data_IF_409194555323
#
_entry.id   IF_409194555323
#
_cell.length_a   1.000
_cell.length_b   1.000
_cell.length_c   1.000
_cell.angle_alpha   90.00
_cell.angle_beta   90.00
_cell.angle_gamma   90.00
#
_symmetry.space_group_name_H-M   'P 1'
#
loop_
_entity.id
_entity.type
_entity.pdbx_description
1 polymer ?
#
# COMPACT_ATOMS: atom_id res chain seq x y z
N UNK A 1 -6.97 3.12 2.99
CA UNK A 1 -8.20 2.41 2.75
C UNK A 1 -7.79 1.26 3.45
N UNK A 2 -9.10 0.40 4.32
CA UNK A 2 -9.16 -0.37 5.01
C UNK A 2 -10.52 -1.49 4.67
N UNK A 3 -10.23 -2.78 4.16
CA UNK A 3 -11.09 -3.84 3.35
C UNK A 3 -12.22 -4.01 4.32
N UNK A 4 -11.73 -4.27 5.61
CA UNK A 4 -12.63 -4.94 6.71
C UNK A 4 -13.41 -3.60 7.19
N UNK A 5 -14.89 -3.81 6.70
CA UNK A 5 -15.60 -2.08 7.74
C UNK A 5 -15.76 -2.34 8.90
N UNK A 6 -15.23 -3.29 9.77
CA UNK A 6 -15.24 -2.97 11.58
C UNK A 6 -13.90 -2.17 11.45
N UNK A 7 -12.87 -2.37 11.11
CA UNK A 7 -11.63 -1.89 11.25
C UNK A 7 -11.60 -0.35 10.56
N UNK A 8 -12.71 -0.15 9.38
CA UNK A 8 -12.76 0.92 9.01
C UNK A 8 -13.65 2.18 10.21
N UNK A 9 -14.13 1.65 10.63
CA UNK A 9 -15.38 2.18 11.41
C UNK A 9 -14.28 2.83 12.80
N UNK A 10 -14.00 1.30 13.22
CA UNK A 10 -13.10 1.71 14.77
C UNK A 10 -11.61 2.64 14.49
N UNK A 11 -10.89 2.78 13.08
CA UNK A 11 -10.21 3.92 13.02
C UNK A 11 -10.60 5.37 12.72
N UNK A 12 -11.92 5.23 12.02
CA UNK A 12 -12.43 6.40 11.68
C UNK A 12 -12.86 6.97 12.99
N UNK A 13 -13.82 5.97 14.32
CA UNK A 13 -13.84 6.73 15.65
C UNK A 13 -12.79 7.22 16.48
N UNK A 14 -11.68 6.27 15.94
CA UNK A 14 -10.33 6.96 16.67
C UNK A 14 -9.76 8.30 16.42
N UNK A 15 -10.01 8.20 15.05
CA UNK A 15 -9.22 9.63 14.95
C UNK A 15 -10.10 11.01 14.90
N UNK A 16 -11.54 11.20 15.33
CA UNK A 16 -12.57 11.65 15.36
C UNK A 16 -12.49 11.70 17.07
N UNK A 17 -12.31 10.85 17.91
CA UNK A 17 -12.05 11.35 19.09
C UNK A 17 -10.77 11.60 19.53
N UNK A 18 -9.45 11.65 18.71
CA UNK A 18 -8.28 12.82 18.95
C UNK A 18 -8.31 13.73 18.07
N UNK A 19 -9.48 14.50 17.21
CA UNK A 19 -9.82 15.89 16.95
C UNK A 19 -8.85 15.80 15.78
N UNK A 20 -8.62 14.85 15.24
CA UNK A 20 -7.92 14.70 14.00
C UNK A 20 -8.79 14.88 12.23
N UNK A 21 -8.63 15.88 11.81
CA UNK A 21 -9.69 16.74 10.77
C UNK A 21 -9.09 16.40 9.53
N UNK A 22 -7.60 16.54 9.16
CA UNK A 22 -7.02 16.34 7.81
C UNK A 22 -6.94 14.76 6.96
N UNK A 23 -7.92 13.84 7.62
CA UNK A 23 -7.89 12.31 7.24
C UNK A 23 -9.78 11.86 6.81
N UNK A 24 -9.44 10.91 5.38
CA UNK A 24 -10.56 10.41 4.93
C UNK A 24 -10.59 9.38 4.93
N UNK A 25 -11.18 8.66 5.71
CA UNK A 25 -11.19 6.85 5.66
C UNK A 25 -12.15 6.36 5.13
N UNK A 26 -11.98 5.61 4.08
CA UNK A 26 -12.62 4.42 3.14
C UNK A 26 -12.57 3.46 3.24
N UNK A 27 -13.55 2.81 3.28
CA UNK A 27 -13.82 1.10 3.36
C UNK A 27 -13.63 0.72 1.64
N UNK A 28 -12.92 -0.42 1.28
CA UNK A 28 -12.65 -1.02 0.33
C UNK A 28 -11.45 -1.58 0.07
N UNK A 29 -11.13 -2.34 -1.43
CA UNK A 29 -10.14 -2.71 -1.68
C UNK A 29 -9.31 -1.57 -2.43
N UNK A 30 -8.26 -1.34 -1.90
CA UNK A 30 -6.97 -0.81 -2.61
C UNK A 30 -5.90 -1.32 -3.31
N UNK A 31 -6.22 -2.97 -3.70
CA UNK A 31 -5.09 -3.50 -4.33
C UNK A 31 -4.75 -2.70 -6.15
N UNK A 32 -5.63 -2.59 -6.36
CA UNK A 32 -6.03 -1.54 -7.54
C UNK A 32 -5.62 -0.38 -7.43
N UNK A 33 -5.13 0.55 -6.65
CA UNK A 33 -4.76 1.89 -6.55
C UNK A 33 -6.11 2.05 -5.71
N UNK A 34 -6.90 3.59 -5.72
CA UNK A 34 -7.94 3.85 -5.25
C UNK A 34 -8.12 5.21 -5.56
N UNK A 35 -9.24 5.10 -6.58
CA UNK A 35 -9.95 6.44 -7.53
C UNK A 35 -8.95 6.68 -8.82
N UNK A 36 -8.99 8.15 -9.28
CA UNK A 36 -7.87 8.84 -10.30
C UNK A 36 -7.15 9.59 -9.68
N UNK A 37 -6.98 9.50 -8.21
CA UNK A 37 -6.39 10.81 -7.91
C UNK A 37 -4.54 10.28 -7.98
N UNK A 38 -3.78 11.61 -7.41
CA UNK A 38 -2.11 11.11 -7.94
C UNK A 38 -1.83 11.24 -6.87
N UNK A 39 -1.18 10.98 -5.28
CA UNK A 39 -0.57 11.34 -4.41
C UNK A 39 1.20 11.20 -4.27
N UNK A 40 1.52 12.20 -3.68
CA UNK A 40 2.67 12.50 -3.17
C UNK A 40 3.51 11.52 -2.26
N UNK A 41 2.50 10.57 -1.45
CA UNK A 41 3.11 9.47 -1.02
C UNK A 41 1.96 8.22 -0.64
N UNK A 42 2.53 7.24 -0.60
CA UNK A 42 1.42 5.90 -0.76
C UNK A 42 2.43 5.04 0.26
N UNK A 43 1.50 4.42 1.29
CA UNK A 43 2.19 3.55 1.82
C UNK A 43 1.04 2.37 2.28
N UNK A 44 1.59 1.24 2.25
CA UNK A 44 1.37 -0.62 1.38
C UNK A 44 1.73 -0.60 3.28
N UNK A 45 0.11 -1.28 4.65
CA UNK A 45 1.17 -1.69 5.77
C UNK A 45 0.52 -3.05 6.06
N UNK A 46 0.88 -3.91 4.68
CA UNK A 46 0.31 -5.23 4.45
C UNK A 46 1.42 -5.93 3.47
N UNK A 47 1.68 -7.29 3.61
CA UNK A 47 2.92 -7.79 2.85
C UNK A 47 2.00 -8.12 1.45
N UNK A 48 2.45 -7.86 0.25
CA UNK A 48 2.05 -8.17 -1.02
C UNK A 48 3.07 -9.31 -1.94
N UNK A 49 2.45 -9.76 -2.44
CA UNK A 49 3.70 -10.58 -3.37
C UNK A 49 4.52 -10.01 -4.50
N UNK A 50 4.09 -8.95 -4.88
CA UNK A 50 4.33 -8.21 -5.82
C UNK A 50 3.94 -6.67 -5.68
N UNK A 51 4.75 -5.39 -6.08
CA UNK A 51 4.19 -4.24 -6.03
C UNK A 51 3.07 -4.08 -6.95
N UNK A 52 2.44 -3.65 -7.46
CA UNK A 52 0.70 -3.62 -8.08
C UNK A 52 1.39 -2.23 -8.55
N UNK A 53 1.04 -2.29 -9.55
CA UNK A 53 1.19 -1.22 -10.84
C UNK A 53 0.39 -0.02 -10.61
N UNK A 54 -0.48 -0.22 -11.03
CA UNK A 54 -1.92 1.23 -10.09
C UNK A 54 -1.46 1.62 -9.17
N UNK A 55 -0.66 1.45 -8.12
CA UNK A 55 -0.28 2.12 -7.21
C UNK A 55 0.71 3.13 -7.59
N UNK A 56 1.75 2.77 -8.66
CA UNK A 56 2.68 3.07 -8.62
C UNK A 56 2.33 4.18 -9.59
N UNK A 57 1.50 4.23 -10.44
CA UNK A 57 0.86 5.02 -11.62
C UNK A 57 0.03 5.47 -10.91
N UNK A 58 -0.60 5.88 -9.58
CA UNK A 58 -1.37 7.00 -8.73
C UNK A 58 0.25 7.79 -8.18
N UNK A 59 1.31 7.25 -8.13
CA UNK A 59 2.33 8.38 -7.51
C UNK A 59 2.34 9.47 -8.40
N UNK A 60 2.73 10.83 -7.79
CA UNK A 60 2.98 11.93 -8.63
C UNK A 60 4.77 11.41 -8.72
N UNK A 61 5.12 11.96 -9.86
CA UNK A 61 6.51 11.98 -10.15
C UNK A 61 7.31 12.90 -9.21
N UNK A 62 8.51 12.49 -8.44
CA UNK A 62 8.99 13.17 -7.21
C UNK A 62 8.29 12.43 -5.91
N UNK A 63 6.83 11.80 -6.02
CA UNK A 63 6.60 10.78 -5.02
C UNK A 63 7.04 9.26 -4.72
N UNK A 64 7.19 8.81 -3.39
CA UNK A 64 7.37 8.04 -2.65
C UNK A 64 6.29 6.84 -2.37
N UNK A 65 6.13 5.95 -2.86
CA UNK A 65 5.90 4.21 -2.29
C UNK A 65 6.84 3.49 -1.16
N UNK A 66 5.72 3.10 -0.36
CA UNK A 66 6.57 2.38 0.71
C UNK A 66 5.47 0.85 0.56
N UNK A 67 6.35 -0.50 0.69
CA UNK A 67 5.44 -1.63 0.67
C UNK A 67 6.27 -2.99 0.90
N UNK A 68 5.98 -3.50 1.10
CA UNK A 68 6.72 -4.58 1.98
C UNK A 68 6.29 -5.80 1.20
N UNK A 69 7.68 -6.50 0.23
CA UNK A 69 6.97 -7.48 -0.93
C UNK A 69 7.61 -8.62 -0.29
N UNK A 70 6.92 -9.78 -1.19
CA UNK A 70 7.52 -11.16 -0.83
C UNK A 70 6.56 -11.77 -0.25
N UNK A 71 6.79 -13.34 0.50
CA UNK A 71 6.05 -14.25 1.33
C UNK A 71 6.83 -14.62 2.49
N UNK A 72 6.16 -15.27 3.32
CA UNK A 72 6.91 -16.02 4.65
C UNK A 72 7.70 -16.91 4.19
N UNK A 73 9.50 -17.13 4.69
CA UNK A 73 9.66 -16.42 5.46
C UNK A 73 10.45 -15.28 5.42
N UNK A 74 10.41 -14.70 4.13
CA UNK A 74 11.77 -13.56 3.85
C UNK A 74 10.53 -12.83 2.97
N UNK A 75 10.11 -11.23 3.73
CA UNK A 75 9.75 -10.21 3.33
C UNK A 75 10.62 -9.16 2.96
N UNK A 76 10.80 -8.02 2.18
CA UNK A 76 11.42 -6.86 2.71
C UNK A 76 10.70 -5.29 2.38
N UNK A 77 10.88 -4.66 2.88
CA UNK A 77 10.62 -3.16 3.39
C UNK A 77 11.09 -2.47 2.03
N UNK A 78 10.74 -1.60 0.67
CA UNK A 78 11.12 -0.95 -0.26
C UNK A 78 10.16 0.36 0.02
N UNK A 79 11.39 1.42 -0.20
CA UNK A 79 10.65 2.37 -1.03
C UNK A 79 10.84 2.36 -2.55
N UNK A 80 10.19 2.79 -3.22
CA UNK A 80 10.19 3.13 -4.44
C UNK A 80 9.79 4.50 -4.60
N UNK A 81 10.95 5.54 -5.60
CA UNK A 81 10.31 6.91 -6.43
C UNK A 81 9.87 6.83 -8.08
N UNK A 82 8.86 7.48 -7.65
CA UNK A 82 8.60 7.86 -9.55
C UNK A 82 9.24 8.51 -10.10
N UNK A 83 10.43 8.41 -10.87
CA UNK A 83 11.72 9.47 -10.85
C UNK A 83 11.34 9.79 -12.32
N UNK A 84 9.81 9.40 -13.41
CA UNK A 84 9.29 10.27 -14.19
C UNK A 84 8.43 9.42 -14.50
N UNK A 85 7.62 10.05 -16.13
CA UNK A 85 6.16 9.55 -16.11
C UNK A 85 6.33 7.73 -15.99
N UNK A 86 7.19 7.22 -16.48
CA UNK A 86 7.28 5.90 -16.84
C UNK A 86 8.82 4.82 -15.81
N UNK A 87 9.46 5.97 -14.85
CA UNK A 87 10.52 5.22 -14.65
C UNK A 87 10.38 5.33 -12.90
N UNK A 88 10.36 4.04 -12.35
CA UNK A 88 10.59 3.68 -11.03
C UNK A 88 12.02 3.31 -10.47
N UNK A 89 12.22 3.64 -9.53
CA UNK A 89 13.48 3.50 -8.57
C UNK A 89 13.47 2.56 -7.08
N UNK A 90 13.71 1.90 -7.05
CA UNK A 90 13.26 0.54 -6.38
C UNK A 90 14.72 0.60 -5.00
N UNK A 91 14.29 1.38 -3.44
CA UNK A 91 15.51 0.60 -2.83
C UNK A 91 15.01 -0.35 -1.70
N UNK A 92 15.66 -0.98 -1.71
CA UNK A 92 15.34 -2.10 -0.29
C UNK A 92 15.83 -1.15 0.77
N UNK A 93 14.92 -1.30 2.01
CA UNK A 93 15.18 -0.89 3.19
C UNK A 93 15.35 -1.47 4.42
N UNK A 94 14.86 -2.41 4.66
CA UNK A 94 14.99 -3.78 5.61
C UNK A 94 14.12 -4.87 5.21
N UNK A 95 14.89 -5.89 6.25
CA UNK A 95 13.68 -7.41 5.75
C UNK A 95 12.97 -7.08 7.10
N UNK A 96 11.92 -8.17 6.91
CA UNK A 96 10.20 -7.75 7.67
C UNK A 96 9.63 -8.88 8.00
N UNK A 97 8.83 -9.22 8.55
CA UNK A 97 7.87 -9.44 8.79
C UNK A 97 6.55 -9.99 9.05
N UNK A 98 5.73 -9.83 8.17
CA UNK A 98 3.97 -8.97 8.39
C UNK A 98 2.85 -9.76 7.61
N UNK A 99 1.89 -9.49 8.52
CA UNK A 99 0.67 -9.81 7.98
C UNK A 99 0.91 -9.41 6.16
N UNK A 100 0.12 -10.59 5.16
CA UNK A 100 -0.38 -10.46 4.03
C UNK A 100 -1.41 -9.77 4.04
N UNK A 101 -2.04 -8.50 2.93
CA UNK A 101 -2.72 -7.72 2.98
C UNK A 101 -4.55 -8.71 2.13
N UNK A 102 -5.21 -8.43 2.54
CA UNK A 102 -6.45 -9.16 1.96
C UNK A 102 -6.64 -9.13 0.78
N UNK A 103 -7.09 -9.91 0.16
CA UNK A 103 -7.75 -9.50 -1.14
C UNK A 103 -6.92 -9.90 -2.32
N UNK A 104 -5.39 -9.87 -1.75
CA UNK A 104 -4.14 -9.94 -2.84
C UNK A 104 -4.49 -11.52 -3.73
N UNK A 105 -4.02 -11.42 -4.86
CA UNK A 105 -4.03 -12.68 -5.58
C UNK A 105 -3.06 -13.14 -5.50
N UNK A 106 -2.57 -14.23 -4.93
CA UNK A 106 -1.35 -15.31 -4.80
C UNK A 106 -1.44 -15.99 -6.03
N UNK A 107 -0.15 -16.17 -6.95
CA UNK A 107 -0.22 -16.62 -8.31
C UNK A 107 -0.17 -18.19 -8.08
N UNK A 108 -0.88 -19.52 -7.98
CA UNK A 108 -0.70 -20.62 -7.60
C UNK A 108 -0.14 -21.46 -9.11
N UNK A 109 1.07 -20.98 -9.40
CA UNK A 109 1.59 -21.62 -10.34
C UNK A 109 2.37 -22.64 -9.46
N UNK A 110 2.20 -24.24 -9.98
CA UNK A 110 2.78 -25.19 -9.92
C UNK A 110 3.59 -25.70 -10.96
N UNK A 111 4.83 -26.01 -10.71
CA UNK A 111 5.50 -27.25 -12.16
C UNK A 111 5.39 -28.34 -11.36
#
# INVERSE_FOLDING_TARGET
VEVDSRLAAFGAENLKRNQVHNVTVETGDAHEGWGTTEYDAILVTGSVPAVPDALKYQLRVGGRLVVIVGQAPVMTAYRITRSSAASFESTPVFDTFIKPLRGVTISQFKF
#
